data_IF_396883299730
#
_entry.id   IF_396883299730
#
_cell.length_a   1.000
_cell.length_b   1.000
_cell.length_c   1.000
_cell.angle_alpha   90.00
_cell.angle_beta   90.00
_cell.angle_gamma   90.00
#
_symmetry.space_group_name_H-M   'P 1'
#
loop_
_entity.id
_entity.type
_entity.pdbx_description
1 polymer ?
#
# COMPACT_ATOMS: atom_id res chain seq x y z
N UNK A 1 14.06 3.28 -44.88
CA UNK A 1 13.21 2.03 -45.23
C UNK A 1 12.14 1.66 -44.31
N UNK A 2 12.40 1.21 -43.54
CA UNK A 2 11.56 0.66 -42.07
C UNK A 2 11.22 1.64 -41.37
N UNK A 3 12.03 2.72 -40.92
CA UNK A 3 11.21 4.00 -40.64
C UNK A 3 10.46 4.76 -41.11
N UNK A 4 10.69 5.32 -42.55
CA UNK A 4 9.36 5.85 -43.62
C UNK A 4 8.60 5.25 -43.61
N UNK A 5 8.33 3.58 -43.59
CA UNK A 5 7.06 2.85 -43.91
C UNK A 5 6.64 2.62 -42.85
N UNK A 6 7.12 2.63 -41.51
CA UNK A 6 5.90 3.11 -40.44
C UNK A 6 5.05 4.47 -40.08
N UNK A 7 6.32 5.81 -40.67
CA UNK A 7 6.06 7.19 -40.64
C UNK A 7 4.87 7.23 -41.95
N UNK A 8 4.81 6.40 -42.53
CA UNK A 8 3.83 6.48 -43.87
C UNK A 8 2.77 6.08 -43.35
N UNK A 9 2.69 5.01 -42.71
CA UNK A 9 1.13 3.84 -42.16
C UNK A 9 1.07 4.71 -40.86
N UNK A 10 1.65 5.79 -40.14
CA UNK A 10 1.02 5.92 -38.76
C UNK A 10 0.19 7.50 -39.67
N UNK A 11 0.92 8.20 -40.53
CA UNK A 11 0.00 9.24 -41.19
C UNK A 11 -1.12 8.81 -41.79
N UNK A 12 -1.87 7.80 -42.57
CA UNK A 12 -2.17 7.17 -42.93
C UNK A 12 -3.55 7.01 -42.23
N UNK A 13 -3.01 5.87 -40.90
CA UNK A 13 -3.91 6.01 -39.90
C UNK A 13 -4.27 6.82 -39.17
N UNK A 14 -3.46 8.08 -39.13
CA UNK A 14 -4.07 9.35 -38.57
C UNK A 14 -5.08 10.32 -39.51
N UNK A 15 -5.03 10.19 -40.74
CA UNK A 15 -6.02 10.47 -41.73
C UNK A 15 -6.98 9.73 -41.61
N UNK A 16 -7.20 8.47 -41.31
CA UNK A 16 -8.80 7.50 -41.33
C UNK A 16 -9.16 7.81 -39.85
N UNK A 17 -8.47 8.38 -38.91
CA UNK A 17 -8.83 9.16 -37.65
C UNK A 17 -9.68 9.81 -37.35
N UNK A 18 -9.21 11.05 -38.30
CA UNK A 18 -9.78 12.42 -38.78
C UNK A 18 -11.12 12.19 -39.59
N UNK A 19 -11.10 11.52 -40.55
CA UNK A 19 -12.33 11.20 -41.62
C UNK A 19 -13.54 10.15 -40.62
N UNK A 20 -12.70 9.70 -39.92
CA UNK A 20 -13.97 8.53 -39.02
C UNK A 20 -14.50 9.39 -37.50
N UNK A 21 -13.86 10.14 -37.12
CA UNK A 21 -14.27 11.48 -36.19
C UNK A 21 -15.16 12.02 -36.72
N UNK A 22 -15.31 12.98 -38.33
CA UNK A 22 -15.66 13.83 -38.80
C UNK A 22 -17.39 13.09 -39.17
N UNK A 23 -17.18 11.73 -39.35
CA UNK A 23 -18.78 10.91 -39.49
C UNK A 23 -19.33 11.38 -37.97
N UNK A 24 -19.06 11.11 -36.68
CA UNK A 24 -19.36 11.12 -35.61
C UNK A 24 -20.24 12.29 -35.34
N UNK A 25 -21.66 12.33 -35.86
CA UNK A 25 -22.98 13.40 -35.43
C UNK A 25 -23.21 12.82 -33.86
N UNK A 26 -22.91 14.54 -33.48
CA UNK A 26 -23.63 14.47 -31.69
C UNK A 26 -25.11 14.22 -32.42
N UNK A 27 -25.90 13.74 -31.44
CA UNK A 27 -27.30 13.96 -31.77
C UNK A 27 -27.85 15.12 -30.72
N UNK A 28 -28.87 15.73 -31.39
CA UNK A 28 -29.86 16.83 -30.97
C UNK A 28 -29.79 16.73 -29.53
N UNK A 29 -29.96 17.76 -28.63
CA UNK A 29 -29.64 17.83 -27.68
C UNK A 29 -29.08 17.05 -26.22
N UNK A 30 -28.06 16.12 -26.69
CA UNK A 30 -27.00 15.39 -25.86
C UNK A 30 -26.80 16.37 -24.80
N UNK A 31 -25.93 17.38 -25.12
CA UNK A 31 -25.48 18.18 -24.13
C UNK A 31 -26.63 18.48 -23.54
N UNK A 32 -27.63 19.14 -23.77
CA UNK A 32 -28.49 19.37 -22.70
C UNK A 32 -29.22 18.55 -21.56
N UNK A 33 -29.20 16.80 -22.25
CA UNK A 33 -29.47 15.79 -21.32
C UNK A 33 -28.25 15.58 -20.35
N UNK A 34 -27.08 15.28 -20.38
CA UNK A 34 -25.61 15.78 -20.04
C UNK A 34 -25.85 16.54 -18.87
N UNK A 35 -26.29 18.43 -19.52
CA UNK A 35 -26.12 18.90 -18.03
C UNK A 35 -27.39 18.83 -17.28
N UNK A 36 -28.80 18.21 -17.93
CA UNK A 36 -29.47 18.20 -16.83
C UNK A 36 -29.63 16.98 -15.94
N UNK A 37 -29.15 15.63 -16.56
CA UNK A 37 -28.84 14.71 -14.94
C UNK A 37 -27.66 15.11 -14.08
N UNK A 38 -27.19 16.30 -14.60
CA UNK A 38 -25.57 16.67 -13.67
C UNK A 38 -26.66 17.68 -12.49
N UNK A 39 -27.85 18.36 -12.79
CA UNK A 39 -28.30 19.04 -11.57
C UNK A 39 -29.74 17.71 -10.84
N UNK A 40 -30.32 16.85 -11.31
CA UNK A 40 -30.77 15.74 -10.69
C UNK A 40 -29.84 15.24 -9.44
N UNK A 41 -29.02 14.94 -9.77
CA UNK A 41 -27.82 14.36 -8.70
C UNK A 41 -27.55 15.30 -7.44
N UNK A 42 -28.97 15.21 -6.76
CA UNK A 42 -28.75 15.77 -5.47
C UNK A 42 -27.80 14.81 -4.59
N UNK A 43 -26.43 15.26 -4.17
CA UNK A 43 -26.51 14.43 -3.31
C UNK A 43 -27.27 13.80 -2.16
N UNK A 44 -27.66 12.55 -1.89
CA UNK A 44 -28.20 11.83 -1.02
C UNK A 44 -27.18 12.79 0.44
N UNK A 45 -27.81 13.68 0.89
CA UNK A 45 -27.27 14.25 2.41
C UNK A 45 -27.93 13.02 3.45
N UNK A 46 -27.02 12.29 3.57
CA UNK A 46 -27.44 11.41 4.97
C UNK A 46 -27.98 12.37 5.85
N UNK A 47 -29.47 12.55 5.62
CA UNK A 47 -29.74 13.02 7.20
C UNK A 47 -29.95 11.61 8.09
N UNK A 48 -28.84 11.78 8.95
CA UNK A 48 -28.26 11.05 9.65
C UNK A 48 -29.21 11.70 10.85
N UNK A 49 -30.41 11.62 11.12
CA UNK A 49 -31.20 11.99 12.31
C UNK A 49 -30.77 12.92 13.44
N UNK A 50 -30.74 14.31 13.58
CA UNK A 50 -30.42 14.48 14.82
C UNK A 50 -31.48 14.67 15.51
N UNK A 51 -31.09 12.91 16.84
CA UNK A 51 -31.53 13.06 17.58
C UNK A 51 -31.90 13.48 18.74
N UNK A 52 -33.20 14.91 18.60
CA UNK A 52 -33.65 15.32 19.58
C UNK A 52 -33.18 15.15 20.83
N UNK A 53 -32.32 15.61 21.74
CA UNK A 53 -32.03 15.30 23.21
C UNK A 53 -33.15 16.11 23.66
N UNK A 54 -34.24 15.35 24.06
CA UNK A 54 -34.80 15.56 25.18
C UNK A 54 -34.10 15.41 26.92
N UNK A 55 -34.19 16.30 27.77
CA UNK A 55 -33.30 16.18 29.28
C UNK A 55 -34.43 15.47 30.06
N UNK A 56 -33.36 13.98 30.44
CA UNK A 56 -33.78 13.56 31.30
C UNK A 56 -33.77 13.79 32.55
N UNK A 57 -34.32 13.68 34.01
CA UNK A 57 -33.96 14.11 35.17
C UNK A 57 -32.72 13.83 35.89
N UNK A 58 -32.27 14.29 36.99
CA UNK A 58 -30.85 14.01 37.70
C UNK A 58 -31.65 13.40 38.63
N UNK A 59 -31.74 11.99 38.75
CA UNK A 59 -31.95 11.23 40.03
C UNK A 59 -31.80 9.04 39.72
N UNK A 60 -30.97 8.96 38.99
CA UNK A 60 -29.85 7.89 38.56
C UNK A 60 -28.08 8.36 38.62
N UNK A 61 -27.47 9.34 39.19
CA UNK A 61 -26.08 9.10 39.30
C UNK A 61 -26.02 8.76 41.05
N UNK A 62 -26.34 7.59 41.72
CA UNK A 62 -26.00 6.77 42.34
C UNK A 62 -25.81 5.68 42.42
N UNK A 63 -24.72 4.97 42.79
CA UNK A 63 -24.48 3.08 42.77
C UNK A 63 -23.90 2.78 41.18
N UNK A 64 -22.65 3.05 40.67
CA UNK A 64 -21.56 2.01 40.45
C UNK A 64 -20.34 2.53 40.58
N UNK A 65 -20.19 3.18 41.38
CA UNK A 65 -18.85 3.89 42.03
C UNK A 65 -18.31 2.59 42.84
N UNK A 66 -17.87 1.96 43.01
CA UNK A 66 -17.13 0.68 44.03
C UNK A 66 -16.48 -0.63 42.96
N UNK A 67 -16.23 -0.48 41.56
CA UNK A 67 -15.40 -1.57 41.03
C UNK A 67 -14.30 -1.07 40.23
N UNK A 68 -13.47 -0.02 40.86
CA UNK A 68 -12.06 0.43 40.30
C UNK A 68 -10.78 0.60 41.65
N UNK A 69 -10.57 -0.57 41.60
CA UNK A 69 -9.40 -0.76 42.65
C UNK A 69 -8.58 -1.53 43.32
N UNK A 70 -9.01 -2.68 42.50
CA UNK A 70 -7.67 -3.64 42.91
C UNK A 70 -7.45 -5.15 41.83
N UNK A 71 -6.85 -4.55 40.73
CA UNK A 71 -6.22 -5.56 39.79
C UNK A 71 -5.43 -4.85 39.25
N UNK A 72 -4.61 -4.23 39.56
CA UNK A 72 -3.17 -3.65 39.52
C UNK A 72 -1.89 -3.97 40.27
N UNK A 73 -2.18 -5.38 40.69
CA UNK A 73 -0.74 -5.54 42.23
C UNK A 73 -0.96 -7.37 42.02
N UNK A 74 -0.14 -7.80 41.47
CA UNK A 74 0.50 -9.59 42.10
C UNK A 74 -0.27 -10.37 41.64
N UNK A 75 0.78 -10.88 40.04
CA UNK A 75 1.53 -12.81 40.35
C UNK A 75 2.20 -12.18 39.25
N UNK A 76 3.42 -11.76 39.66
CA UNK A 76 4.33 -12.40 39.32
C UNK A 76 5.16 -13.76 39.16
N UNK A 77 5.98 -13.42 37.99
CA UNK A 77 6.38 -14.64 37.30
C UNK A 77 7.10 -15.93 38.49
N UNK A 78 6.45 -17.32 37.90
CA UNK A 78 6.85 -18.02 38.11
C UNK A 78 6.78 -19.62 37.28
N UNK A 79 7.55 -19.46 36.56
CA UNK A 79 8.31 -20.79 36.09
C UNK A 79 9.81 -20.41 35.32
N UNK A 80 11.12 -20.85 36.21
CA UNK A 80 11.89 -20.95 35.85
C UNK A 80 12.44 -22.50 36.25
N UNK A 81 12.59 -23.14 35.90
CA UNK A 81 13.31 -24.02 36.12
C UNK A 81 15.16 -24.00 36.03
N UNK A 82 15.05 -23.46 37.32
CA UNK A 82 17.05 -23.83 37.76
C UNK A 82 17.95 -25.18 36.94
N UNK A 83 18.52 -24.85 36.03
CA UNK A 83 19.81 -25.77 35.88
C UNK A 83 20.92 -25.76 36.24
N UNK A 84 21.90 -25.65 37.43
CA UNK A 84 22.61 -25.75 37.85
C UNK A 84 23.61 -26.50 37.75
N UNK A 85 24.59 -26.34 36.90
CA UNK A 85 25.46 -27.38 36.45
C UNK A 85 26.70 -26.77 36.11
N UNK A 86 27.44 -26.67 37.84
CA UNK A 86 28.93 -25.92 37.56
C UNK A 86 29.80 -26.92 37.29
N UNK A 87 30.96 -27.33 36.34
CA UNK A 87 32.43 -27.73 36.41
C UNK A 87 33.01 -26.81 35.03
N UNK A 88 34.37 -26.14 35.74
CA UNK A 88 35.68 -26.60 35.90
C UNK A 88 35.93 -25.91 34.23
N UNK A 89 36.73 -24.42 34.38
CA UNK A 89 37.86 -24.35 32.92
C UNK A 89 38.85 -25.11 32.06
N UNK A 90 39.35 -24.32 31.38
CA UNK A 90 40.40 -24.36 30.64
C UNK A 90 40.72 -23.45 29.69
N UNK A 91 41.35 -22.13 30.38
CA UNK A 91 42.09 -21.22 28.95
C UNK A 91 43.10 -22.02 27.94
N UNK A 92 42.32 -21.90 26.65
CA UNK A 92 43.85 -21.36 25.61
C UNK A 92 42.75 -20.88 24.81
N UNK A 93 43.20 -19.81 23.44
CA UNK A 93 43.52 -19.79 22.34
C UNK A 93 41.93 -19.03 21.93
N UNK A 94 41.68 -17.48 21.50
CA UNK A 94 41.46 -16.86 20.48
C UNK A 94 41.99 -17.79 19.30
N UNK A 95 41.22 -17.75 18.51
CA UNK A 95 41.42 -16.70 17.13
C UNK A 95 40.19 -15.78 16.58
N UNK A 96 40.15 -14.44 16.45
CA UNK A 96 39.81 -13.22 16.26
C UNK A 96 37.97 -13.99 15.58
N UNK A 97 37.40 -13.84 16.32
CA UNK A 97 35.68 -14.32 15.30
C UNK A 97 36.01 -12.54 14.89
N UNK A 98 36.13 -12.07 13.64
CA UNK A 98 35.18 -11.02 13.08
C UNK A 98 33.85 -11.01 13.30
N UNK A 99 33.99 -10.18 14.04
CA UNK A 99 32.19 -9.14 14.22
C UNK A 99 31.58 -9.70 12.95
N UNK A 100 30.17 -10.16 12.91
CA UNK A 100 29.39 -9.96 11.78
C UNK A 100 29.32 -8.24 11.33
N UNK A 101 29.52 -8.12 9.78
CA UNK A 101 29.16 -7.10 9.74
C UNK A 101 27.73 -7.31 9.71
N UNK A 102 26.79 -5.65 10.22
CA UNK A 102 25.44 -5.67 10.99
C UNK A 102 24.30 -6.36 9.52
N UNK A 103 24.24 -7.42 9.53
CA UNK A 103 22.55 -7.59 9.48
C UNK A 103 22.10 -7.40 7.95
N UNK A 104 22.46 -8.34 6.85
CA UNK A 104 21.80 -8.24 5.99
C UNK A 104 20.56 -9.32 6.71
N UNK A 105 19.20 -8.91 6.88
CA UNK A 105 18.09 -9.74 7.28
C UNK A 105 17.82 -10.29 5.73
N UNK A 106 17.49 -11.19 5.65
CA UNK A 106 17.23 -11.83 4.49
C UNK A 106 15.95 -11.08 4.07
N UNK A 107 15.20 -11.04 2.36
CA UNK A 107 14.79 -10.90 1.77
C UNK A 107 13.30 -11.55 2.33
N UNK A 108 11.88 -10.98 2.44
CA UNK A 108 10.52 -12.01 2.83
C UNK A 108 10.16 -11.22 1.64
N UNK A 109 8.52 -12.62 1.32
CA UNK A 109 7.85 -12.31 0.44
C UNK A 109 6.54 -11.69 0.77
N UNK A 110 6.78 -10.65 -0.04
CA UNK A 110 4.88 -10.38 -0.04
C UNK A 110 3.95 -10.41 -0.47
N UNK A 111 2.76 -10.78 -0.20
CA UNK A 111 1.80 -10.70 -0.97
C UNK A 111 0.54 -9.42 -0.99
N UNK A 112 0.61 -8.92 -1.91
CA UNK A 112 -0.21 -7.41 -3.11
C UNK A 112 -1.50 -8.06 -2.28
N UNK A 113 -2.00 -6.77 -1.54
CA UNK A 113 -3.43 -6.90 -1.07
C UNK A 113 -4.27 -5.53 -1.62
N UNK A 114 -5.02 -6.08 -2.47
CA UNK A 114 -6.36 -5.03 -3.11
C UNK A 114 -7.40 -5.20 -1.88
N UNK A 115 -7.93 -3.73 -1.00
CA UNK A 115 -8.99 -3.86 -0.61
C UNK A 115 -10.05 -4.02 -0.88
N UNK A 116 -10.26 -3.30 -2.23
CA UNK A 116 -11.73 -3.69 -3.26
C UNK A 116 -11.66 -4.77 -3.51
N UNK A 117 -13.26 -5.69 -3.06
CA UNK A 117 -13.31 -7.31 -3.21
C UNK A 117 -13.42 -7.60 -4.49
N UNK A 118 -13.34 -6.63 -5.42
CA UNK A 118 -14.46 -6.65 -6.62
C UNK A 118 -12.60 -6.94 -7.48
N UNK A 119 -11.96 -6.56 -7.22
CA UNK A 119 -10.49 -6.61 -7.77
C UNK A 119 -9.55 -7.60 -7.47
N UNK A 120 -9.86 -8.98 -6.21
CA UNK A 120 -9.14 -9.39 -6.33
C UNK A 120 -9.04 -10.50 -7.24
N UNK A 121 -10.40 -11.11 -8.14
CA UNK A 121 -10.31 -12.05 -8.58
C UNK A 121 -9.65 -11.61 -9.81
N UNK A 122 -10.07 -10.10 -10.58
CA UNK A 122 -9.63 -9.65 -11.31
C UNK A 122 -8.20 -9.16 -12.00
N UNK A 123 -8.09 -9.51 -13.19
CA UNK A 123 -6.24 -8.80 -13.35
C UNK A 123 -6.52 -7.92 -14.82
N UNK A 124 -7.15 -7.08 -14.55
CA UNK A 124 -7.26 -6.24 -15.80
C UNK A 124 -6.78 -5.23 -15.37
N UNK A 125 -6.50 -4.02 -16.06
CA UNK A 125 -5.83 -2.71 -15.95
C UNK A 125 -6.55 -1.45 -14.63
N UNK A 126 -8.00 -1.97 -14.29
CA UNK A 126 -8.75 -0.94 -13.48
C UNK A 126 -8.28 -1.64 -12.27
N UNK A 127 -7.83 -2.53 -11.96
CA UNK A 127 -7.62 -3.36 -11.04
C UNK A 127 -6.19 -3.58 -10.77
N UNK A 128 -5.35 -2.64 -11.30
CA UNK A 128 -4.11 -3.19 -10.96
C UNK A 128 -3.95 -2.51 -9.37
N UNK A 129 -2.70 -2.51 -9.31
CA UNK A 129 -2.08 -1.53 -7.95
C UNK A 129 -0.59 -1.44 -9.10
N UNK A 130 -0.18 0.03 -8.23
CA UNK A 130 0.56 0.65 -8.88
C UNK A 130 1.70 0.57 -7.87
N UNK A 131 2.95 -0.21 -8.15
CA UNK A 131 4.07 -0.21 -7.46
C UNK A 131 5.02 1.46 -8.34
N UNK A 132 5.55 2.26 -7.27
CA UNK A 132 5.78 3.42 -7.31
C UNK A 132 7.73 3.55 -7.60
N UNK A 133 7.85 4.45 -8.27
CA UNK A 133 9.72 4.64 -8.20
C UNK A 133 10.29 4.92 -7.26
N UNK A 134 9.38 5.74 -6.70
CA UNK A 134 10.04 6.39 -5.29
C UNK A 134 8.52 6.87 -4.23
N UNK A 135 8.81 6.45 -3.22
CA UNK A 135 7.83 6.51 -2.06
C UNK A 135 7.66 7.92 -1.40
N UNK A 136 8.37 8.93 -1.97
CA UNK A 136 8.49 10.58 -1.70
C UNK A 136 7.66 11.44 -2.63
N UNK A 137 7.39 10.71 -3.47
CA UNK A 137 6.29 11.50 -4.89
C UNK A 137 5.27 10.96 -4.33
N UNK A 138 4.55 11.95 -5.19
CA UNK A 138 2.57 11.55 -5.29
C UNK A 138 2.86 10.25 -5.69
N UNK A 139 1.28 9.42 -5.02
CA UNK A 139 1.49 7.88 -5.53
C UNK A 139 0.71 8.05 -6.48
N UNK A 140 -0.47 8.78 -6.82
CA UNK A 140 -1.25 8.95 -8.41
C UNK A 140 -0.94 9.74 -9.35
N UNK A 141 0.95 10.06 -9.08
CA UNK A 141 1.74 10.69 -10.18
C UNK A 141 1.48 9.44 -10.93
N UNK A 142 1.43 10.23 -12.27
CA UNK A 142 1.69 8.71 -13.35
C UNK A 142 2.99 8.46 -13.77
N UNK A 143 3.89 9.18 -13.84
CA UNK A 143 5.52 9.33 -13.84
C UNK A 143 6.26 8.59 -12.81
N UNK A 144 5.51 8.73 -11.59
CA UNK A 144 6.41 8.02 -10.40
C UNK A 144 5.45 6.25 -10.95
N UNK A 145 5.06 6.11 -11.67
CA UNK A 145 5.38 4.33 -11.74
C UNK A 145 6.04 3.21 -12.43
N UNK A 146 6.56 2.45 -11.48
CA UNK A 146 7.82 1.51 -11.56
C UNK A 146 6.84 0.31 -12.31
N UNK A 147 5.89 -0.44 -12.11
CA UNK A 147 5.40 -1.43 -12.32
C UNK A 147 3.34 -1.17 -12.03
N UNK A 148 2.95 -2.62 -12.38
CA UNK A 148 1.83 -2.98 -11.74
C UNK A 148 1.64 -4.42 -10.98
N UNK A 149 0.99 -4.56 -10.25
CA UNK A 149 0.56 -6.21 -9.79
C UNK A 149 -0.50 -5.70 -9.07
N UNK A 150 -0.92 -7.10 -9.20
CA UNK A 150 -2.29 -7.41 -9.17
C UNK A 150 -2.87 -8.07 -7.56
N UNK A 151 -3.81 -8.09 -6.50
CA UNK A 151 -4.25 -8.79 -5.62
C UNK A 151 -3.36 -10.40 -6.02
N UNK A 152 -2.91 -10.90 -4.81
CA UNK A 152 -2.49 -11.60 -4.23
C UNK A 152 -1.24 -12.11 -5.38
N UNK A 153 -0.47 -11.54 -6.13
CA UNK A 153 0.75 -11.09 -6.78
C UNK A 153 1.90 -11.36 -5.58
N UNK A 154 2.73 -12.13 -5.48
CA UNK A 154 3.89 -12.56 -4.52
C UNK A 154 5.31 -11.51 -5.09
N UNK A 155 5.82 -10.71 -4.44
CA UNK A 155 6.83 -9.49 -4.40
C UNK A 155 7.75 -10.09 -3.39
N UNK A 156 9.01 -9.75 -3.99
CA UNK A 156 10.25 -9.54 -2.50
C UNK A 156 10.87 -8.62 -2.18
N UNK A 157 10.38 -8.39 -0.90
CA UNK A 157 10.83 -7.58 0.45
C UNK A 157 12.08 -7.38 0.81
N UNK A 158 12.82 -6.27 0.06
CA UNK A 158 14.03 -5.94 0.97
C UNK A 158 14.33 -5.24 2.35
N UNK A 159 13.38 -4.05 2.15
CA UNK A 159 13.18 -3.11 3.16
C UNK A 159 12.22 -2.48 3.02
N UNK A 160 12.23 -1.74 4.14
CA UNK A 160 11.17 -0.74 4.61
C UNK A 160 11.36 0.65 4.92
N UNK A 161 10.96 1.76 4.18
CA UNK A 161 10.67 3.40 4.77
C UNK A 161 9.65 3.31 5.60
N UNK A 162 9.65 4.17 6.44
CA UNK A 162 8.51 4.66 7.56
C UNK A 162 8.27 6.18 7.39
N UNK A 163 8.61 6.79 6.58
CA UNK A 163 8.85 8.40 5.71
C UNK A 163 8.31 8.36 4.77
N UNK A 164 7.95 7.56 4.04
CA UNK A 164 7.31 7.81 2.69
C UNK A 164 6.18 8.47 2.43
N UNK A 165 5.84 9.13 1.80
CA UNK A 165 4.71 9.52 1.20
C UNK A 165 3.38 8.92 1.74
N UNK A 166 2.07 9.69 2.40
CA UNK A 166 0.94 9.19 3.48
C UNK A 166 -0.01 8.54 1.93
N UNK A 167 -0.33 7.47 2.31
CA UNK A 167 -1.14 7.16 1.25
C UNK A 167 -2.33 6.47 1.55
N UNK A 168 -3.60 6.44 1.15
CA UNK A 168 -5.05 6.41 2.20
C UNK A 168 -5.08 5.25 1.34
N UNK A 169 -6.14 4.07 1.80
CA UNK A 169 -6.78 3.32 0.54
C UNK A 169 -7.73 3.32 0.39
N UNK A 170 -9.18 2.50 -0.37
CA UNK A 170 -10.57 3.25 -0.49
C UNK A 170 -11.11 2.97 0.81
N UNK A 171 -10.59 2.37 1.86
CA UNK A 171 -11.62 2.06 2.80
C UNK A 171 -11.31 2.72 4.04
N UNK A 172 -10.09 3.86 3.50
CA UNK A 172 -9.84 5.37 4.48
C UNK A 172 -8.43 4.69 5.82
N UNK A 173 -8.14 3.24 5.07
CA UNK A 173 -6.46 2.99 5.67
C UNK A 173 -5.60 4.09 5.35
N UNK A 174 -4.71 4.81 6.16
CA UNK A 174 -3.62 5.56 5.74
C UNK A 174 -2.30 4.88 6.04
N UNK A 175 -1.16 4.71 5.64
CA UNK A 175 0.57 4.46 5.88
C UNK A 175 1.36 5.53 5.18
N UNK A 176 2.28 5.96 5.75
CA UNK A 176 3.79 6.26 5.95
C UNK A 176 4.76 5.17 5.90
N UNK A 177 4.16 3.87 5.53
CA UNK A 177 5.40 2.61 5.40
C UNK A 177 5.31 2.64 3.85
N UNK A 178 6.31 2.25 3.11
CA UNK A 178 6.69 1.99 2.20
C UNK A 178 7.51 0.61 1.79
N UNK A 179 7.31 -0.41 1.11
CA UNK A 179 8.49 -1.41 1.00
C UNK A 179 9.06 -1.42 -0.51
N UNK A 180 10.41 -1.94 -0.12
CA UNK A 180 11.01 -1.74 -1.31
C UNK A 180 10.87 -3.28 -1.98
N UNK A 181 10.47 -3.44 -2.68
CA UNK A 181 9.97 -4.52 -3.85
C UNK A 181 10.70 -5.07 -5.19
N UNK A 182 10.58 -6.33 -5.15
CA UNK A 182 10.86 -6.49 -6.55
C UNK A 182 10.59 -7.73 -7.25
N UNK A 183 9.68 -7.37 -8.57
CA UNK A 183 9.07 -8.68 -9.04
C UNK A 183 9.68 -9.39 -9.86
N UNK A 184 10.13 -10.86 -9.77
CA UNK A 184 10.95 -11.73 -10.75
C UNK A 184 10.05 -11.39 -11.98
N UNK A 185 11.21 -11.48 -13.43
CA UNK A 185 10.19 -12.45 -14.33
C UNK A 185 9.43 -14.04 -14.02
N UNK A 186 8.25 -13.84 -14.47
CA UNK A 186 7.72 -15.00 -14.44
C UNK A 186 7.51 -16.09 -15.42
N UNK A 187 6.98 -17.04 -15.48
CA UNK A 187 7.02 -17.69 -16.60
C UNK A 187 6.18 -17.83 -17.72
N UNK A 188 5.11 -16.71 -17.31
CA UNK A 188 3.75 -16.62 -17.89
C UNK A 188 4.26 -15.02 -18.78
N UNK A 189 5.71 -14.47 -18.95
CA UNK A 189 6.16 -13.45 -19.41
C UNK A 189 5.96 -12.20 -18.72
N UNK A 190 5.76 -12.45 -17.64
CA UNK A 190 5.91 -10.90 -16.90
C UNK A 190 7.46 -10.43 -16.71
N UNK A 191 6.85 -9.10 -17.04
CA UNK A 191 8.44 -7.96 -17.30
C UNK A 191 8.87 -8.32 -15.31
N UNK A 192 10.46 -8.13 -15.28
CA UNK A 192 11.29 -7.95 -14.04
C UNK A 192 10.93 -6.55 -13.98
N UNK A 193 10.39 -5.82 -12.17
CA UNK A 193 10.86 -4.82 -12.35
C UNK A 193 11.05 -4.66 -10.46
N UNK A 194 11.70 -3.28 -9.78
CA UNK A 194 11.82 -2.98 -8.72
C UNK A 194 10.75 -1.61 -8.29
N UNK A 195 10.44 -1.30 -6.94
CA UNK A 195 9.97 0.12 -6.61
C UNK A 195 9.17 -0.58 -5.58
N UNK A 196 8.90 0.81 -5.21
CA UNK A 196 8.12 0.88 -3.87
C UNK A 196 6.09 0.60 -3.80
N UNK A 197 5.96 -0.63 -3.29
CA UNK A 197 4.70 -0.76 -2.61
C UNK A 197 4.09 -0.23 -1.17
N UNK A 198 3.08 0.85 -1.74
CA UNK A 198 2.59 1.48 -0.10
C UNK A 198 1.87 0.40 1.07
N UNK A 199 2.46 0.65 2.25
CA UNK A 199 1.96 -0.65 3.10
C UNK A 199 0.28 -0.78 3.27
N UNK A 200 -0.52 0.01 2.86
CA UNK A 200 -1.96 0.14 2.95
C UNK A 200 -2.54 -0.95 1.68
N UNK A 201 -1.20 -1.53 0.80
CA UNK A 201 -1.33 -2.55 -0.39
C UNK A 201 -0.77 -3.90 0.01
N UNK A 202 -0.44 -4.03 1.51
CA UNK A 202 0.06 -5.40 1.58
C UNK A 202 -0.56 -5.81 3.32
N UNK A 203 -0.47 -7.13 3.51
CA UNK A 203 -0.85 -7.76 4.86
C UNK A 203 0.18 -8.43 5.37
N UNK A 204 1.05 -8.11 5.38
CA UNK A 204 2.19 -8.94 5.82
C UNK A 204 2.60 -8.43 7.41
N UNK A 205 2.70 -9.38 8.05
CA UNK A 205 2.38 -9.26 9.45
C UNK A 205 3.93 -9.78 10.08
N UNK A 206 5.04 -9.98 8.81
CA UNK A 206 6.36 -10.34 9.17
C UNK A 206 7.22 -9.10 8.99
N UNK A 207 8.33 -8.75 10.41
CA UNK A 207 8.89 -7.69 10.27
C UNK A 207 9.81 -7.65 8.92
N UNK A 208 10.22 -6.72 8.60
CA UNK A 208 11.23 -5.94 7.72
C UNK A 208 11.85 -4.97 8.22
N UNK A 209 13.15 -5.43 7.60
CA UNK A 209 14.31 -4.25 7.73
C UNK A 209 13.92 -3.12 7.33
N UNK A 210 14.70 -1.57 8.00
CA UNK A 210 14.76 -0.72 7.80
C UNK A 210 15.26 -0.92 6.71
N UNK A 211 15.24 0.35 5.45
CA UNK A 211 16.00 1.23 4.50
C UNK A 211 17.58 2.09 5.20
N UNK A 212 18.91 1.19 4.67
CA UNK A 212 19.64 2.28 4.68
C UNK A 212 19.89 3.22 4.08
N UNK A 213 20.46 4.67 4.49
CA UNK A 213 19.97 5.55 3.45
C UNK A 213 20.58 5.55 2.25
N UNK A 214 22.02 4.80 1.59
CA UNK A 214 21.99 4.39 0.28
C UNK A 214 20.81 3.42 -0.09
N UNK A 215 20.05 2.97 0.37
CA UNK A 215 18.90 2.44 -0.38
C UNK A 215 17.64 3.15 -0.61
N UNK A 216 17.54 4.54 0.29
CA UNK A 216 16.64 5.72 0.21
C UNK A 216 16.78 6.11 -1.16
N UNK A 217 15.80 6.58 -1.85
CA UNK A 217 15.75 7.20 -2.80
C UNK A 217 16.13 8.95 -2.56
N UNK A 218 16.52 9.22 -3.65
CA UNK A 218 16.62 11.05 -2.87
C UNK A 218 15.48 11.60 -2.65
N UNK A 219 15.24 12.21 -1.68
CA UNK A 219 13.79 13.37 -1.43
C UNK A 219 13.91 13.94 -2.55
N UNK A 220 12.37 14.27 -3.33
CA UNK A 220 12.58 15.58 -4.03
C UNK A 220 12.15 16.74 -3.03
N UNK A 221 12.87 17.60 -3.45
CA UNK A 221 12.83 18.41 -2.47
C UNK A 221 11.15 19.17 -2.78
N UNK A 222 11.19 19.60 -1.41
CA UNK A 222 9.48 20.46 -1.13
C UNK A 222 9.36 21.56 -1.58
#
# INVERSE_FOLDING_TARGET
>A
MRAERREETAAALREQLRAADAEIETPDGLWERVRVAREDVTPVASAGRAARRRPLPMTVIAVAAAAVAFVLSGTWWLVSPSGSGSVQGSSADQPSSEAPAPGRSEPITLRVHNVEKACRELRTLECALRVAKNPYEPYANPGNAAGRVWHGDELTATCVVTDGRLVTDEKGLSSTRWYRVEKAAGDAGGKRFEGWLPGVRTRNSTDVRLCSGAEKPGQAGG
#
